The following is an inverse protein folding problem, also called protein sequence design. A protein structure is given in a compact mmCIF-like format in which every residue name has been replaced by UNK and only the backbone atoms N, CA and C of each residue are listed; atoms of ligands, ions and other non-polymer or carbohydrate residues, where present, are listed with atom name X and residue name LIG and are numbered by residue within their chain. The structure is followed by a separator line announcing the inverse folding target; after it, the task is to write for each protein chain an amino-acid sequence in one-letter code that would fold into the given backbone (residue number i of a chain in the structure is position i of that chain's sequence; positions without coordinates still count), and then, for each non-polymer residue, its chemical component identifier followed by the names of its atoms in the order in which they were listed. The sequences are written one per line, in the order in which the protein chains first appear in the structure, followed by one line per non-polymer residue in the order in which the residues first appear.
data_IF_040056560761
#
_entry.id   IF_040056560761
#
_cell.length_a   1.000
_cell.length_b   1.000
_cell.length_c   1.000
_cell.angle_alpha   90.00
_cell.angle_beta   90.00
_cell.angle_gamma   90.00
#
_symmetry.space_group_name_H-M   'P 1'
#
loop_
_entity.id
_entity.type
_entity.pdbx_description
1 polymer ?
#
# COMPACT_ATOMS: atom_id res chain seq x y z
N UNK A 1 9.42 55.13 -59.57
CA UNK A 1 8.26 54.47 -58.96
C UNK A 1 8.45 53.29 -58.75
N UNK A 2 9.34 52.54 -57.08
CA UNK A 2 9.36 51.78 -57.09
C UNK A 2 8.85 50.69 -56.31
N UNK A 3 8.29 49.54 -56.79
CA UNK A 3 7.59 49.11 -55.37
C UNK A 3 7.94 47.63 -55.02
N UNK A 4 7.76 47.68 -53.42
CA UNK A 4 8.58 46.94 -52.86
C UNK A 4 7.45 45.90 -51.89
N UNK A 5 7.23 44.93 -53.01
CA UNK A 5 6.33 44.11 -51.99
C UNK A 5 7.07 42.95 -51.33
N UNK A 6 7.04 43.25 -49.68
CA UNK A 6 7.84 41.89 -48.72
C UNK A 6 6.84 40.93 -48.54
N UNK A 7 7.31 39.49 -48.81
CA UNK A 7 6.68 38.62 -48.32
C UNK A 7 6.33 38.33 -46.72
N UNK A 8 5.29 38.49 -46.51
CA UNK A 8 4.51 37.92 -45.25
C UNK A 8 5.18 36.73 -44.69
N UNK A 9 6.21 36.33 -43.89
CA UNK A 9 7.02 35.29 -43.47
C UNK A 9 6.11 34.66 -42.47
N UNK A 10 5.36 34.05 -42.99
CA UNK A 10 4.12 33.04 -41.51
C UNK A 10 5.10 31.95 -40.37
N UNK A 11 4.86 32.33 -39.49
CA UNK A 11 5.91 32.12 -38.34
C UNK A 11 4.91 31.06 -37.52
N UNK A 12 5.02 29.47 -37.96
CA UNK A 12 3.95 28.67 -37.64
C UNK A 12 4.81 28.46 -36.33
N UNK A 13 3.84 29.01 -35.41
CA UNK A 13 4.22 27.98 -33.80
C UNK A 13 3.70 27.00 -34.09
N UNK A 14 5.16 26.11 -34.03
CA UNK A 14 4.92 24.50 -33.22
C UNK A 14 4.35 24.31 -31.59
N UNK A 15 3.48 24.30 -31.47
CA UNK A 15 3.05 24.28 -29.70
C UNK A 15 2.89 22.55 -29.62
N UNK A 16 4.01 22.28 -29.11
CA UNK A 16 4.68 20.91 -28.51
C UNK A 16 4.02 20.95 -27.27
N UNK A 17 2.95 19.94 -27.63
CA UNK A 17 1.51 18.99 -26.36
C UNK A 17 3.20 18.53 -25.85
N UNK A 18 3.46 18.73 -24.70
CA UNK A 18 4.51 18.00 -23.80
C UNK A 18 3.00 17.21 -22.91
N UNK A 19 2.89 16.15 -23.43
CA UNK A 19 2.28 15.01 -22.86
C UNK A 19 3.01 14.81 -21.39
N UNK A 20 2.68 15.54 -20.10
CA UNK A 20 2.53 15.21 -18.91
C UNK A 20 2.35 13.78 -18.75
N UNK A 21 2.82 12.83 -19.01
CA UNK A 21 2.67 11.20 -18.25
C UNK A 21 2.65 11.69 -16.61
N UNK A 22 1.02 11.41 -16.70
CA UNK A 22 0.60 11.68 -14.98
C UNK A 22 1.30 10.32 -14.67
N UNK A 23 2.15 10.28 -13.69
CA UNK A 23 2.43 9.36 -12.69
C UNK A 23 1.18 8.63 -12.51
N UNK A 24 0.27 7.38 -12.84
CA UNK A 24 -0.45 6.93 -12.53
C UNK A 24 -0.30 6.19 -10.77
N UNK A 25 -1.40 6.62 -10.16
CA UNK A 25 -0.76 6.60 -8.32
C UNK A 25 -1.32 4.82 -8.02
N UNK A 26 -2.44 4.82 -8.93
CA UNK A 26 -2.84 2.56 -9.36
C UNK A 26 -2.53 2.36 -10.41
N UNK A 27 -1.52 1.50 -10.51
CA UNK A 27 -1.46 1.47 -12.04
C UNK A 27 -2.24 -0.29 -12.27
N UNK A 28 -2.30 -1.15 -11.29
CA UNK A 28 -3.75 -2.09 -11.41
C UNK A 28 -5.23 -1.97 -10.05
N UNK A 29 -5.75 -0.84 -10.89
CA UNK A 29 -6.89 -1.15 -9.74
C UNK A 29 -7.88 -2.39 -9.40
N UNK A 30 -7.58 -2.37 -8.07
CA UNK A 30 -8.81 -3.71 -7.75
C UNK A 30 -10.10 -3.00 -6.95
N UNK A 31 -10.97 -3.67 -6.39
CA UNK A 31 -12.30 -3.75 -5.85
C UNK A 31 -11.42 -3.60 -4.26
N UNK A 32 -11.83 -2.66 -3.56
CA UNK A 32 -11.74 -2.03 -2.13
C UNK A 32 -13.11 -2.33 -1.22
N UNK A 33 -12.94 -2.32 -0.22
CA UNK A 33 -13.75 -2.40 1.10
C UNK A 33 -14.68 -0.77 1.04
N UNK A 34 -15.93 -1.19 0.57
CA UNK A 34 -17.11 -0.20 0.97
C UNK A 34 -18.09 -0.26 1.59
N UNK A 35 -18.48 0.41 2.75
CA UNK A 35 -18.49 1.04 3.24
C UNK A 35 -17.08 0.62 3.92
N UNK A 36 -15.75 1.72 4.32
CA UNK A 36 -14.59 1.41 5.82
C UNK A 36 -14.73 2.27 6.54
N UNK A 37 -14.34 1.35 7.61
CA UNK A 37 -14.39 3.06 8.63
C UNK A 37 -13.03 3.19 9.52
N UNK A 38 -12.52 3.56 9.10
CA UNK A 38 -10.66 4.20 9.52
C UNK A 38 -10.97 3.82 11.10
N UNK A 39 -11.70 4.11 11.78
CA UNK A 39 -11.55 4.13 13.16
C UNK A 39 -11.55 2.27 13.63
N UNK A 40 -11.63 1.43 13.05
CA UNK A 40 -12.31 -0.05 12.90
C UNK A 40 -10.42 -0.58 12.03
N UNK A 41 -9.98 0.29 11.62
CA UNK A 41 -8.55 0.01 10.78
C UNK A 41 -7.29 0.45 11.98
N UNK A 42 -7.72 2.04 12.59
CA UNK A 42 -6.23 1.54 13.40
C UNK A 42 -6.28 1.34 14.19
N UNK A 43 -4.66 1.53 14.96
CA UNK A 43 -3.89 0.88 15.96
C UNK A 43 -2.87 -0.13 15.26
N UNK A 44 -2.55 -0.95 15.72
CA UNK A 44 -1.89 -2.28 15.84
C UNK A 44 -1.78 -3.26 14.53
N UNK A 45 -1.43 -3.47 13.50
CA UNK A 45 -1.54 -4.96 12.79
C UNK A 45 -0.20 -5.86 12.81
N UNK A 46 -0.21 -7.07 12.67
CA UNK A 46 0.72 -7.93 12.17
C UNK A 46 0.62 -8.39 10.78
N UNK A 47 2.18 -8.17 10.35
CA UNK A 47 1.83 -8.97 9.16
C UNK A 47 1.77 -10.26 8.98
N UNK A 48 1.59 -10.88 8.51
CA UNK A 48 1.43 -12.55 8.77
C UNK A 48 1.92 -12.89 6.90
N UNK A 49 1.88 -12.20 5.80
CA UNK A 49 2.49 -12.28 4.75
C UNK A 49 3.05 -11.17 3.48
N UNK A 50 3.27 -11.55 2.77
CA UNK A 50 3.44 -10.62 1.66
C UNK A 50 4.27 -10.67 -0.09
N UNK A 51 4.07 -10.18 -0.35
CA UNK A 51 5.26 -10.46 -1.82
C UNK A 51 6.42 -10.35 -1.85
N UNK A 52 7.65 -10.55 -1.96
CA UNK A 52 8.42 -10.03 -2.46
C UNK A 52 8.83 -8.80 -2.59
N UNK A 53 9.28 -7.97 -2.02
CA UNK A 53 9.70 -6.17 -2.14
C UNK A 53 11.07 -5.66 -1.33
N UNK A 54 11.73 -4.70 -1.91
CA UNK A 54 13.27 -4.52 -1.76
C UNK A 54 13.10 -3.88 -0.06
N UNK A 55 11.76 -3.17 0.30
CA UNK A 55 12.27 -2.49 1.63
C UNK A 55 11.34 -3.08 2.59
N UNK A 56 11.56 -4.52 2.63
CA UNK A 56 11.52 -5.38 3.71
C UNK A 56 11.83 -6.41 3.63
N UNK A 57 12.60 -7.13 2.29
CA UNK A 57 13.42 -8.27 2.57
C UNK A 57 14.18 -8.49 3.20
N UNK A 58 14.38 -9.97 4.28
CA UNK A 58 15.00 -10.07 5.04
C UNK A 58 14.31 -9.75 6.71
N UNK A 59 13.41 -9.03 6.70
CA UNK A 59 12.81 -8.76 7.84
C UNK A 59 11.62 -9.54 8.43
N UNK A 60 11.68 -10.00 9.71
CA UNK A 60 10.89 -10.82 10.30
C UNK A 60 10.23 -9.76 11.77
N UNK A 61 9.25 -10.09 12.61
CA UNK A 61 8.24 -9.46 13.05
C UNK A 61 8.05 -8.11 13.03
N UNK A 62 7.34 -8.32 11.48
CA UNK A 62 6.73 -7.07 11.02
C UNK A 62 5.67 -6.70 11.23
N UNK A 63 5.85 -5.09 11.97
CA UNK A 63 4.37 -4.87 12.09
C UNK A 63 4.22 -3.43 12.01
N UNK A 64 2.94 -2.92 11.67
CA UNK A 64 2.42 -1.65 11.28
C UNK A 64 1.43 -0.98 12.14
N UNK A 65 1.83 0.01 12.55
CA UNK A 65 1.00 0.74 13.58
C UNK A 65 0.14 1.90 12.93
N UNK A 66 -1.01 1.97 12.90
CA UNK A 66 -1.55 3.12 12.00
C UNK A 66 -2.40 4.17 13.21
N UNK A 67 -2.13 5.49 12.93
CA UNK A 67 -2.68 6.62 13.95
C UNK A 67 -3.09 7.78 13.63
N UNK A 68 -4.45 8.32 13.37
CA UNK A 68 -5.13 9.44 12.85
C UNK A 68 -4.34 10.76 13.73
N UNK A 69 -4.19 11.43 12.70
CA UNK A 69 -3.63 12.40 13.40
C UNK A 69 -4.09 13.83 12.60
N UNK A 70 -5.22 14.30 12.48
CA UNK A 70 -5.65 15.45 12.16
C UNK A 70 -6.66 14.48 10.91
N UNK A 71 -5.98 15.08 9.32
CA UNK A 71 -6.78 14.10 8.22
C UNK A 71 -5.87 13.37 7.87
N UNK A 72 -4.66 12.90 8.20
CA UNK A 72 -3.86 11.99 8.02
C UNK A 72 -3.96 11.33 8.82
N UNK A 73 -3.65 10.15 8.77
CA UNK A 73 -3.07 8.78 9.35
C UNK A 73 -1.31 8.92 8.99
N UNK A 74 -1.27 8.61 10.13
CA UNK A 74 0.61 8.67 10.63
C UNK A 74 0.42 6.61 10.45
N UNK A 75 1.68 6.49 9.36
CA UNK A 75 1.72 5.20 9.80
C UNK A 75 2.96 4.41 9.89
N UNK A 76 3.54 3.73 11.23
CA UNK A 76 4.81 3.19 11.68
C UNK A 76 4.63 1.73 11.06
N UNK A 77 5.89 1.54 10.90
CA UNK A 77 6.12 0.03 9.97
C UNK A 77 7.79 -0.35 10.94
N UNK A 78 7.40 -1.55 11.78
CA UNK A 78 8.47 -1.89 12.56
C UNK A 78 9.05 -3.46 12.70
N UNK A 79 10.32 -3.53 12.12
CA UNK A 79 10.24 -4.91 11.43
C UNK A 79 11.76 -5.32 12.28
N UNK A 80 12.48 -6.74 12.18
CA UNK A 80 13.61 -6.80 13.12
C UNK A 80 14.35 -7.81 11.50
N UNK A 81 15.39 -6.65 10.86
CA UNK A 81 16.40 -7.35 10.28
C UNK A 81 17.37 -8.53 10.65
N UNK A 82 17.01 -9.43 10.01
CA UNK A 82 17.72 -11.00 10.48
C UNK A 82 19.31 -11.24 10.24
N UNK A 83 19.56 -10.40 9.27
CA UNK A 83 21.16 -9.99 8.42
C UNK A 83 21.64 -9.10 9.34
N UNK A 84 20.99 -8.25 9.88
CA UNK A 84 21.47 -6.64 10.76
C UNK A 84 21.65 -7.16 12.09
N UNK A 85 20.67 -8.08 12.58
CA UNK A 85 20.30 -8.10 14.06
C UNK A 85 19.62 -7.42 14.66
N UNK A 86 18.75 -6.60 13.91
CA UNK A 86 18.40 -5.33 14.90
C UNK A 86 16.61 -5.07 14.46
N UNK A 87 16.22 -4.03 15.00
CA UNK A 87 15.65 -3.40 14.80
C UNK A 87 15.37 -2.27 13.75
N UNK A 88 14.47 -2.19 12.68
CA UNK A 88 14.10 -0.61 11.75
C UNK A 88 13.10 -0.58 11.90
N UNK A 89 12.75 0.60 11.75
CA UNK A 89 11.30 1.56 11.66
C UNK A 89 11.16 2.53 10.56
N UNK A 90 10.14 2.61 10.23
CA UNK A 90 9.67 3.77 8.91
C UNK A 90 8.44 4.39 9.11
N UNK A 91 8.48 5.13 9.13
CA UNK A 91 7.66 6.62 9.69
C UNK A 91 7.05 7.18 8.45
N UNK A 92 5.47 7.07 7.96
CA UNK A 92 4.93 7.07 7.09
C UNK A 92 3.50 7.95 6.96
N UNK A 93 3.07 8.46 6.16
CA UNK A 93 1.42 9.46 6.01
C UNK A 93 0.84 8.72 4.97
N UNK A 94 -0.41 8.18 4.83
CA UNK A 94 -1.70 8.10 4.34
C UNK A 94 -2.43 8.91 3.86
N UNK A 95 -2.94 9.10 3.03
CA UNK A 95 -4.39 9.66 3.22
C UNK A 95 -5.22 9.33 2.07
N UNK A 96 -6.68 9.30 2.21
CA UNK A 96 -7.90 8.78 1.53
C UNK A 96 -7.27 9.62 -0.21
N UNK A 97 -7.80 8.75 -1.05
CA UNK A 97 -8.39 9.10 -2.25
C UNK A 97 -9.46 9.47 -2.89
N UNK A 98 -9.96 8.70 -2.16
CA UNK A 98 -11.82 9.26 -2.95
C UNK A 98 -12.46 8.92 -1.94
N UNK A 99 -12.39 9.80 -0.77
CA UNK A 99 -13.37 9.93 0.33
C UNK A 99 -12.71 9.00 1.19
N UNK A 100 -13.66 9.05 2.67
CA UNK A 100 -12.89 8.31 3.85
C UNK A 100 -13.77 6.87 3.91
N UNK A 101 -14.94 6.60 3.60
CA UNK A 101 -15.74 5.75 3.00
C UNK A 101 -15.40 4.39 2.25
N UNK A 102 -14.30 4.21 1.99
CA UNK A 102 -13.41 3.45 0.77
C UNK A 102 -12.10 3.28 1.35
N UNK A 103 -11.76 1.92 1.30
CA UNK A 103 -10.47 1.10 1.86
C UNK A 103 -9.42 1.87 1.03
N UNK A 104 -9.38 3.09 -0.11
CA UNK A 104 -8.64 3.36 -0.45
C UNK A 104 -7.36 4.44 -0.46
N UNK A 105 -6.45 4.45 -0.15
CA UNK A 105 -5.21 5.42 0.57
C UNK A 105 -4.16 5.32 -0.60
N UNK A 106 -3.70 6.42 -0.15
CA UNK A 106 -1.84 6.57 -0.67
C UNK A 106 -1.11 6.51 0.72
N UNK A 107 0.23 6.13 0.48
CA UNK A 107 0.80 6.00 1.69
C UNK A 107 2.66 6.34 1.01
N UNK A 108 2.95 7.46 2.08
CA UNK A 108 4.28 7.55 1.57
C UNK A 108 5.23 7.63 2.70
N UNK A 109 6.58 6.94 2.44
CA UNK A 109 7.76 7.01 3.31
C UNK A 109 8.40 7.86 3.23
N UNK A 110 8.94 7.95 1.89
CA UNK A 110 9.79 8.66 1.42
C UNK A 110 8.90 10.10 0.38
N UNK A 111 8.43 11.16 1.02
CA UNK A 111 8.20 12.05 0.36
C UNK A 111 9.00 12.76 -0.95
N UNK A 112 8.37 13.06 -2.08
CA UNK A 112 6.81 13.50 -2.69
C UNK A 112 6.18 12.38 -2.97
N UNK A 113 6.97 10.91 -3.09
CA UNK A 113 6.60 9.91 -3.45
C UNK A 113 5.69 8.90 -3.21
N UNK A 114 4.26 8.56 -3.81
CA UNK A 114 3.12 7.95 -2.74
C UNK A 114 2.94 6.62 -3.79
N UNK A 115 2.43 5.41 -2.84
CA UNK A 115 1.78 4.31 -3.29
C UNK A 115 0.65 4.15 -3.23
N UNK A 116 -0.33 3.77 -4.19
CA UNK A 116 -1.47 3.31 -3.96
C UNK A 116 -1.74 1.73 -2.71
N UNK A 117 -2.62 2.32 -1.80
CA UNK A 117 -2.93 1.24 -0.48
C UNK A 117 -3.95 1.11 -0.81
N UNK A 118 -4.59 -0.04 -1.21
CA UNK A 118 -5.99 -0.61 -1.83
C UNK A 118 -6.33 -1.82 -0.80
N UNK A 119 -7.10 -1.89 0.39
CA UNK A 119 -7.60 -2.38 1.33
C UNK A 119 -8.74 -3.34 0.42
N UNK A 120 -8.71 -4.27 -0.02
CA UNK A 120 -9.49 -5.54 -1.15
C UNK A 120 -10.48 -5.99 0.09
N UNK A 121 -9.96 -6.29 0.93
CA UNK A 121 -11.14 -7.15 2.03
C UNK A 121 -10.54 -6.73 3.35
N UNK A 122 -11.42 -6.96 4.17
CA UNK A 122 -10.94 -7.19 5.77
C UNK A 122 -12.35 -8.45 6.21
N UNK A 123 -11.56 -8.51 7.35
CA UNK A 123 -12.80 -10.04 8.42
C UNK A 123 -12.88 -8.78 9.51
N UNK A 124 -14.18 -8.82 9.83
CA UNK A 124 -14.90 -8.29 11.49
C UNK A 124 -15.18 -8.89 12.14
N UNK A 125 -15.04 -9.12 13.52
CA UNK A 125 -15.37 -10.02 14.39
C UNK A 125 -17.03 -9.40 14.95
N UNK A 126 -17.62 -9.86 15.86
CA UNK A 126 -19.55 -9.94 15.69
C UNK A 126 -19.25 -8.68 16.74
N UNK A 127 -18.32 -7.39 16.81
CA UNK A 127 -18.57 -5.77 17.49
C UNK A 127 -18.25 -5.33 16.31
N UNK A 128 -17.93 -5.51 15.66
CA UNK A 128 -17.56 -4.92 13.89
C UNK A 128 -16.16 -4.66 13.91
N UNK A 129 -15.15 -4.39 14.78
CA UNK A 129 -13.75 -4.26 14.69
C UNK A 129 -13.17 -5.30 13.60
N UNK A 130 -12.32 -4.79 12.66
CA UNK A 130 -11.60 -5.30 11.40
C UNK A 130 -10.16 -6.06 12.26
N UNK A 131 -10.27 -7.19 12.24
CA UNK A 131 -9.73 -8.65 13.04
C UNK A 131 -8.31 -8.72 11.52
N UNK A 132 -8.51 -9.29 10.65
CA UNK A 132 -7.80 -9.15 8.88
C UNK A 132 -8.02 -8.75 8.24
N UNK A 133 -6.94 -8.08 7.43
CA UNK A 133 -7.06 -7.23 6.29
C UNK A 133 -6.25 -7.95 5.17
N UNK A 134 -7.12 -7.92 3.86
CA UNK A 134 -5.91 -8.57 2.44
C UNK A 134 -5.76 -6.64 2.32
N UNK A 135 -4.30 -6.39 1.62
CA UNK A 135 -3.89 -5.25 0.92
C UNK A 135 -3.43 -5.53 -0.13
N UNK A 136 -3.63 -4.42 -1.33
CA UNK A 136 -2.99 -4.09 -2.51
C UNK A 136 -1.84 -3.60 -2.90
N UNK A 137 -0.97 -3.26 -3.36
CA UNK A 137 -0.51 -2.30 -3.54
C UNK A 137 -0.85 -1.00 -5.11
N UNK A 138 0.43 -0.44 -5.31
CA UNK A 138 -0.16 -0.11 -6.77
C UNK A 138 -1.11 -1.43 -7.97
N UNK A 139 -0.34 -2.16 -7.67
CA UNK A 139 -0.38 -2.81 -8.72
C UNK A 139 -0.48 -4.95 -8.07
N UNK A 140 -0.29 -5.61 -8.52
CA UNK A 140 -0.53 -7.11 -8.12
C UNK A 140 0.71 -7.32 -8.07
N UNK A 141 1.59 -6.95 -7.92
CA UNK A 141 3.20 -7.17 -7.46
C UNK A 141 3.52 -6.54 -6.07
N UNK A 142 2.64 -6.21 -5.48
CA UNK A 142 2.47 -6.01 -3.99
C UNK A 142 1.30 -6.58 -3.77
N UNK A 143 1.55 -7.32 -2.45
CA UNK A 143 0.22 -7.58 -1.77
C UNK A 143 0.66 -7.85 -0.30
N UNK A 144 0.02 -7.80 0.82
CA UNK A 144 -0.10 -8.15 2.29
C UNK A 144 -1.08 -8.69 2.88
N UNK A 145 -0.96 -9.51 3.69
CA UNK A 145 -2.13 -10.06 4.86
C UNK A 145 -1.49 -9.76 6.00
N UNK A 146 -2.47 -9.26 6.91
CA UNK A 146 -2.71 -8.57 7.78
C UNK A 146 -3.36 -9.04 9.09
N UNK A 147 -2.86 -9.11 10.40
CA UNK A 147 -4.24 -9.66 11.51
C UNK A 147 -3.48 -8.98 12.29
N UNK A 148 -4.48 -8.53 13.68
CA UNK A 148 -4.54 -7.92 14.77
C UNK A 148 -3.99 -9.15 15.43
N UNK A 149 -3.46 -10.33 15.43
CA UNK A 149 -3.13 -11.12 16.19
C UNK A 149 -1.61 -11.77 15.41
N UNK A 150 -0.86 -11.74 16.05
CA UNK A 150 0.77 -12.93 15.60
C UNK A 150 0.43 -14.31 14.80
N UNK A 151 -0.94 -14.91 15.33
CA UNK A 151 -1.33 -16.14 13.72
C UNK A 151 -2.78 -15.85 13.73
N UNK A 152 -2.70 -15.91 11.88
CA UNK A 152 -3.94 -16.00 11.38
C UNK A 152 -4.97 -17.36 11.44
N UNK A 153 -5.82 -16.82 11.63
CA UNK A 153 -6.93 -18.05 11.20
C UNK A 153 -7.14 -18.60 10.56
N UNK A 154 -6.73 -20.08 10.35
CA UNK A 154 -6.38 -21.20 8.40
C UNK A 154 -7.65 -20.74 7.55
N UNK A 155 -9.22 -20.51 8.39
CA UNK A 155 -10.07 -20.40 7.26
C UNK A 155 -9.83 -18.58 6.49
N UNK A 156 -9.38 -17.90 7.60
CA UNK A 156 -9.46 -16.48 6.91
C UNK A 156 -8.06 -16.55 6.00
N UNK A 157 -6.98 -17.48 6.27
CA UNK A 157 -5.74 -17.83 5.86
C UNK A 157 -5.96 -18.12 4.06
N UNK A 158 -6.48 -19.05 4.33
CA UNK A 158 -7.35 -19.90 2.91
C UNK A 158 -8.23 -18.28 1.85
N UNK A 159 -8.88 -18.37 2.45
CA UNK A 159 -10.16 -16.94 2.14
C UNK A 159 -9.04 -15.90 1.20
N UNK A 160 -7.84 -15.44 2.15
CA UNK A 160 -7.40 -14.13 1.44
C UNK A 160 -6.56 -15.18 -0.22
N UNK A 161 -5.60 -16.55 0.77
CA UNK A 161 -5.13 -17.03 -0.39
C UNK A 161 -6.06 -16.77 -1.76
N UNK A 162 -7.30 -17.42 -1.48
CA UNK A 162 -7.87 -17.64 -3.08
C UNK A 162 -8.20 -16.58 -3.56
N UNK A 163 -8.57 -15.18 -2.88
CA UNK A 163 -8.66 -13.85 -2.91
C UNK A 163 -7.44 -13.77 -4.01
N UNK A 164 -6.16 -13.59 -3.80
CA UNK A 164 -4.85 -13.23 -4.38
C UNK A 164 -5.01 -14.33 -5.66
N UNK A 165 -5.42 -15.48 -5.29
CA UNK A 165 -5.19 -16.20 -7.03
C UNK A 165 -6.37 -15.74 -7.64
N UNK A 166 -7.54 -15.17 -7.30
CA UNK A 166 -8.48 -14.61 -8.35
C UNK A 166 -8.17 -13.53 -9.19
N UNK A 167 -6.72 -12.29 -8.43
CA UNK A 167 -6.65 -11.52 -8.74
C UNK A 167 -5.21 -11.79 -9.66
N UNK A 168 -4.71 -13.29 -9.87
CA UNK A 168 -3.91 -13.64 -10.53
C UNK A 168 -2.70 -13.15 -9.89
N UNK A 169 -2.45 -13.12 -8.64
CA UNK A 169 -1.21 -13.44 -7.75
C UNK A 169 -0.88 -14.68 -7.78
N UNK A 170 0.57 -14.88 -8.32
CA UNK A 170 1.25 -16.19 -7.57
C UNK A 170 1.13 -16.26 -6.27
N UNK A 171 0.50 -16.70 -5.77
CA UNK A 171 0.54 -17.19 -3.56
C UNK A 171 1.19 -18.47 -3.32
N UNK A 172 2.15 -19.10 -4.55
CA UNK A 172 3.32 -19.35 -3.89
C UNK A 172 4.48 -18.48 -3.63
N UNK A 173 4.09 -17.50 -4.05
CA UNK A 173 5.89 -16.26 -4.28
C UNK A 173 5.25 -15.51 -2.89
N UNK A 174 4.47 -16.06 -1.52
CA UNK A 174 4.29 -15.26 -0.27
C UNK A 174 5.01 -15.49 0.27
N UNK A 175 5.51 -14.92 0.87
CA UNK A 175 6.65 -14.42 1.94
C UNK A 175 5.63 -15.17 3.50
N UNK A 176 5.73 -15.98 4.00
CA UNK A 176 5.26 -15.94 5.51
C UNK A 176 6.06 -15.39 6.52
N UNK A 177 5.62 -14.20 7.47
CA UNK A 177 6.53 -13.53 8.10
C UNK A 177 6.65 -14.19 9.38
N UNK A 178 7.48 -14.41 10.20
CA UNK A 178 7.66 -15.14 11.48
C UNK A 178 7.13 -14.20 12.20
N UNK A 179 6.32 -14.44 13.21
CA UNK A 179 5.75 -13.34 14.42
C UNK A 179 6.02 -14.57 15.54
N UNK A 180 7.15 -14.42 16.14
CA UNK A 180 7.55 -14.81 17.63
C UNK A 180 7.91 -14.07 18.45
N UNK A 181 8.04 -14.75 19.34
CA UNK A 181 9.37 -14.16 20.69
C UNK A 181 10.69 -14.55 19.86
N UNK A 182 11.12 -12.90 19.48
CA UNK A 182 12.95 -13.12 19.59
C UNK A 182 13.45 -13.86 20.55
N UNK A 183 14.32 -14.65 20.15
CA UNK A 183 15.17 -15.57 21.52
C UNK A 183 15.94 -14.71 22.63
N UNK A 184 15.67 -13.29 21.79
CA UNK A 184 17.02 -12.07 22.86
C UNK A 184 16.32 -10.77 22.99
N UNK A 185 15.12 -10.81 23.26
CA UNK A 185 14.58 -10.15 24.27
C UNK A 185 15.11 -9.83 25.92
N UNK A 186 16.24 -10.26 25.70
CA UNK A 186 17.37 -9.67 27.03
C UNK A 186 18.24 -8.27 27.06
#
# INVERSE_FOLDING_TARGET
MINITQPLRHLSIWLSIMSLSACTLIDKPVTVVKPFELNQYLGTWYEIARLDHSFERNMSHVTAQYTLQGSKVVVTNRGFKQDEQQWDEANGKAYFIDGSDQGLLKVSFFGPFYGAYQIHDVIKAPNGQYTDALVIGPNTQYAWILSRTAVINSNTKQGFINKLSALGINTNNLIWVEQGTLKDDR
#
